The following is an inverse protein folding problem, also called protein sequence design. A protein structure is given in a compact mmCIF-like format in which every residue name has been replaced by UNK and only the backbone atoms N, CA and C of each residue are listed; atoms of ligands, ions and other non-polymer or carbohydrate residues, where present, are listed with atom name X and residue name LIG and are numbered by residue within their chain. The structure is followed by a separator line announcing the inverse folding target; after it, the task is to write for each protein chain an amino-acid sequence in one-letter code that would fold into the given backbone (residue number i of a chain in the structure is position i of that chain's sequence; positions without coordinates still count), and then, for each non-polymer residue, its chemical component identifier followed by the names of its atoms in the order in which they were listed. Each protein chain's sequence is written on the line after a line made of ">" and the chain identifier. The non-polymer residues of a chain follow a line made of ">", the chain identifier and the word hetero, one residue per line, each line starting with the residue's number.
data_IF_844497403989
#
_entry.id   IF_844497403989
#
_cell.length_a   1.000
_cell.length_b   1.000
_cell.length_c   1.000
_cell.angle_alpha   90.00
_cell.angle_beta   90.00
_cell.angle_gamma   90.00
#
_symmetry.space_group_name_H-M   'P 1'
#
loop_
_entity.id
_entity.type
_entity.pdbx_description
1 polymer ?
#
# COMPACT_ATOMS: atom_id res chain seq x y z
N UNK A 1 -6.08 31.48 -47.08
CA UNK A 1 -6.48 29.74 -47.13
C UNK A 1 -5.68 29.56 -45.38
N UNK A 2 -6.46 28.36 -44.73
CA UNK A 2 -5.79 27.87 -43.61
C UNK A 2 -5.23 26.71 -43.89
N UNK A 3 -3.87 26.44 -43.09
CA UNK A 3 -3.47 25.54 -42.56
C UNK A 3 -3.06 25.06 -41.33
N UNK A 4 -4.21 24.98 -40.41
CA UNK A 4 -4.50 24.42 -38.68
C UNK A 4 -3.91 23.13 -38.96
N UNK A 5 -2.38 22.59 -38.97
CA UNK A 5 -2.12 21.34 -39.03
C UNK A 5 -2.12 20.52 -37.46
N UNK A 6 -2.93 19.86 -36.95
CA UNK A 6 -3.28 19.22 -36.40
C UNK A 6 -2.57 18.78 -35.02
N UNK A 7 -3.11 19.48 -33.95
CA UNK A 7 -2.21 18.75 -32.26
C UNK A 7 -2.09 17.74 -32.26
N UNK A 8 -3.31 16.99 -32.80
CA UNK A 8 -3.65 15.63 -32.00
C UNK A 8 -3.30 14.05 -32.17
N UNK A 9 -2.14 14.13 -32.19
CA UNK A 9 -1.93 12.68 -32.94
C UNK A 9 -0.56 12.34 -31.76
N UNK A 10 0.30 13.18 -31.43
CA UNK A 10 1.32 12.97 -30.41
C UNK A 10 0.95 12.25 -28.72
N UNK A 11 0.26 13.53 -28.17
CA UNK A 11 -0.08 13.30 -26.70
C UNK A 11 -1.09 12.06 -26.74
N UNK A 12 -2.06 11.88 -27.66
CA UNK A 12 -2.83 10.63 -27.45
C UNK A 12 -2.28 9.18 -27.23
N UNK A 13 -0.93 9.15 -27.97
CA UNK A 13 -0.35 7.39 -28.42
C UNK A 13 0.54 7.40 -26.68
N UNK A 14 1.16 8.72 -26.07
CA UNK A 14 1.83 8.57 -24.90
C UNK A 14 0.83 8.00 -23.76
N UNK A 15 -0.39 8.66 -23.76
CA UNK A 15 -1.48 8.31 -22.77
C UNK A 15 -2.40 7.27 -23.07
N UNK A 16 -1.92 6.45 -24.26
CA UNK A 16 -2.66 5.04 -24.40
C UNK A 16 -1.48 3.54 -24.26
N UNK A 17 0.21 4.33 -23.76
CA UNK A 17 0.83 3.26 -23.33
C UNK A 17 0.85 3.33 -22.13
N UNK A 18 0.49 4.37 -21.58
CA UNK A 18 0.39 4.75 -19.74
C UNK A 18 -0.83 4.11 -19.22
N UNK A 19 -1.76 3.92 -19.96
CA UNK A 19 -2.82 3.14 -19.38
C UNK A 19 -3.02 1.82 -19.53
N UNK A 20 -2.09 1.65 -20.55
CA UNK A 20 -2.50 0.05 -20.93
C UNK A 20 -0.90 -0.82 -19.79
N UNK A 21 0.20 0.03 -19.62
CA UNK A 21 0.46 -0.45 -18.55
C UNK A 21 0.33 -0.62 -16.83
N UNK A 22 -0.75 0.26 -16.45
CA UNK A 22 -1.30 0.27 -15.46
C UNK A 22 -2.53 -0.59 -15.56
N UNK A 23 -3.40 -0.74 -16.44
CA UNK A 23 -4.30 -2.00 -16.65
C UNK A 23 -4.05 -3.29 -16.77
N UNK A 24 -2.99 -3.99 -16.26
CA UNK A 24 -2.48 -5.40 -16.46
C UNK A 24 -1.88 -5.81 -15.35
N UNK A 25 -2.12 -4.85 -14.18
CA UNK A 25 -1.83 -5.15 -12.89
C UNK A 25 -2.67 -6.06 -12.19
N UNK A 26 -2.58 -7.46 -12.81
CA UNK A 26 -3.04 -8.31 -12.25
C UNK A 26 -3.03 -8.16 -10.32
N UNK A 27 -3.65 -7.36 -9.67
CA UNK A 27 -3.45 -7.53 -8.52
C UNK A 27 -3.77 -8.29 -7.68
N UNK A 28 -2.91 -9.00 -7.68
CA UNK A 28 -3.11 -10.42 -6.74
C UNK A 28 -3.30 -10.38 -5.22
N UNK A 29 -4.13 -10.80 -4.13
CA UNK A 29 -4.65 -10.74 -2.92
C UNK A 29 -3.35 -10.88 -2.33
N UNK A 30 -2.71 -9.81 -1.83
CA UNK A 30 -1.46 -10.44 -0.55
C UNK A 30 -2.15 -10.66 0.57
N UNK A 31 -3.48 -10.50 0.37
CA UNK A 31 -4.52 -10.60 1.65
C UNK A 31 -4.25 -9.59 2.60
N UNK A 32 -4.38 -9.99 4.01
CA UNK A 32 -4.71 -8.85 4.97
C UNK A 32 -3.93 -9.78 6.13
N UNK A 33 -4.09 -9.26 7.09
CA UNK A 33 -3.81 -9.53 8.62
C UNK A 33 -4.72 -9.71 9.21
N UNK A 34 -6.11 -9.26 8.76
CA UNK A 34 -6.59 -9.49 9.42
C UNK A 34 -7.32 -8.88 10.58
N UNK A 35 -8.22 -8.40 11.07
CA UNK A 35 -8.41 -7.78 12.56
C UNK A 35 -8.01 -7.94 13.87
N UNK A 36 -7.27 -6.99 14.25
CA UNK A 36 -7.19 -7.11 15.79
C UNK A 36 -7.29 -6.18 16.28
N UNK A 37 -7.81 -6.73 17.48
CA UNK A 37 -8.80 -5.84 18.41
C UNK A 37 -7.68 -4.89 19.24
N UNK A 38 -7.97 -3.82 20.08
CA UNK A 38 -6.61 -3.03 20.03
C UNK A 38 -7.34 -1.69 21.05
N UNK A 39 -6.62 -1.37 21.90
CA UNK A 39 -6.92 -0.63 22.84
C UNK A 39 -6.32 1.21 22.66
N UNK A 40 -6.91 2.12 21.65
CA UNK A 40 -6.41 3.00 21.22
C UNK A 40 -7.12 4.63 21.44
N UNK A 41 -8.26 3.87 21.70
CA UNK A 41 -9.76 4.91 21.73
C UNK A 41 -9.93 6.09 20.86
N UNK A 42 -9.04 5.99 19.24
CA UNK A 42 -9.59 6.96 18.28
C UNK A 42 -9.20 6.34 17.15
N UNK A 43 -9.29 6.60 15.90
CA UNK A 43 -8.61 6.17 14.57
C UNK A 43 -7.16 6.73 14.79
N UNK A 44 -7.28 7.97 15.36
CA UNK A 44 -5.74 8.95 14.88
C UNK A 44 -5.33 8.63 16.00
N UNK A 45 -5.41 8.00 17.32
CA UNK A 45 -4.60 6.75 18.41
C UNK A 45 -4.19 5.53 17.77
N UNK A 46 -4.67 5.03 17.37
CA UNK A 46 -4.66 3.83 16.42
C UNK A 46 -3.47 4.03 15.17
N UNK A 47 -4.09 4.75 14.54
CA UNK A 47 -2.91 5.20 13.88
C UNK A 47 -1.41 5.30 13.96
N UNK A 48 -1.32 6.50 14.54
CA UNK A 48 0.01 6.30 15.81
C UNK A 48 1.13 5.27 15.91
N UNK A 49 -0.28 4.66 16.67
CA UNK A 49 0.36 3.22 17.29
C UNK A 49 1.07 1.80 16.24
N UNK A 50 -0.12 1.92 15.54
CA UNK A 50 -0.18 1.10 13.87
C UNK A 50 1.46 1.68 13.33
N UNK A 51 1.96 3.28 12.97
CA UNK A 51 2.80 3.45 12.21
C UNK A 51 3.87 3.61 13.00
N UNK A 52 4.30 3.83 14.45
CA UNK A 52 5.02 2.90 15.19
C UNK A 52 5.71 1.81 14.95
N UNK A 53 4.33 0.70 15.56
CA UNK A 53 4.79 -0.70 15.17
C UNK A 53 4.99 -0.83 13.34
N UNK A 54 4.83 -0.24 12.88
CA UNK A 54 5.28 -0.63 11.31
C UNK A 54 6.83 0.22 10.79
N UNK A 55 6.97 0.96 11.59
CA UNK A 55 8.46 1.69 11.81
C UNK A 55 9.65 0.84 12.39
N UNK A 56 9.44 -0.39 12.93
CA UNK A 56 10.06 -1.59 13.37
C UNK A 56 10.24 -2.26 12.27
N UNK A 57 9.75 -2.59 11.28
CA UNK A 57 10.15 -2.91 10.08
C UNK A 57 10.98 -1.90 8.65
N UNK A 58 10.16 -1.11 8.93
CA UNK A 58 11.20 0.23 8.39
C UNK A 58 12.99 0.11 9.01
N UNK A 59 12.79 0.53 9.72
CA UNK A 59 14.50 0.44 10.50
C UNK A 59 14.39 -0.71 10.78
N UNK A 60 14.24 -2.17 10.57
CA UNK A 60 15.36 -3.10 10.08
C UNK A 60 15.53 -3.17 8.62
N UNK A 61 14.80 -2.43 7.64
CA UNK A 61 15.21 -2.56 6.20
C UNK A 61 14.41 -3.30 5.43
N UNK A 62 13.09 -3.51 6.04
CA UNK A 62 12.43 -4.96 5.91
C UNK A 62 11.49 -4.06 4.27
N UNK A 63 10.62 -2.79 4.91
CA UNK A 63 9.81 -2.37 3.98
C UNK A 63 10.35 -0.91 4.01
N UNK A 64 9.71 0.07 3.66
CA UNK A 64 9.96 1.40 3.34
C UNK A 64 8.69 2.18 3.35
N UNK A 65 8.87 3.08 3.61
CA UNK A 65 7.35 4.38 4.08
C UNK A 65 7.32 4.54 2.34
N UNK A 66 6.19 5.25 1.98
CA UNK A 66 5.84 5.93 0.93
C UNK A 66 6.12 7.42 1.05
N UNK A 67 5.76 8.21 -0.09
CA UNK A 67 5.50 9.65 0.11
C UNK A 67 4.32 10.46 0.20
N UNK A 68 3.63 9.31 -0.68
CA UNK A 68 2.06 9.69 -0.43
C UNK A 68 1.16 9.32 0.12
N UNK A 69 1.31 8.05 1.23
CA UNK A 69 0.17 8.45 2.14
C UNK A 69 0.77 7.65 3.45
N UNK A 70 1.15 8.71 4.50
CA UNK A 70 1.38 8.51 6.29
C UNK A 70 1.03 6.64 6.71
N UNK A 71 0.16 5.91 6.28
CA UNK A 71 0.14 4.82 6.89
C UNK A 71 0.13 3.94 5.27
N UNK A 72 0.67 4.25 4.29
CA UNK A 72 1.02 3.31 3.24
C UNK A 72 2.54 3.48 3.69
N UNK A 73 2.93 1.91 3.37
CA UNK A 73 4.38 1.47 3.24
C UNK A 73 4.90 0.69 2.46
N UNK A 74 5.90 0.76 1.51
CA UNK A 74 5.82 -0.01 0.61
C UNK A 74 7.43 -1.40 0.48
N UNK A 75 7.16 -2.67 -0.45
CA UNK A 75 8.64 -3.07 -0.63
C UNK A 75 8.86 -3.59 -1.63
N UNK A 76 9.99 -2.73 -2.32
CA UNK A 76 10.24 -2.41 -3.65
C UNK A 76 9.21 -1.75 -4.30
N UNK A 77 8.92 -2.01 -5.56
CA UNK A 77 7.96 -1.20 -6.31
C UNK A 77 6.85 -2.00 -6.90
N UNK A 78 6.55 -3.30 -5.98
CA UNK A 78 5.00 -4.14 -6.73
C UNK A 78 4.50 -4.75 -5.64
N UNK A 79 4.79 -4.50 -4.23
CA UNK A 79 4.29 -4.46 -2.88
C UNK A 79 4.03 -2.92 -1.95
N UNK A 80 2.14 -3.03 -1.59
CA UNK A 80 2.32 -2.18 -0.80
C UNK A 80 1.78 -2.89 0.41
N UNK A 81 1.72 -2.18 1.80
CA UNK A 81 1.05 -2.52 2.90
C UNK A 81 0.35 -1.61 3.49
N UNK A 82 -0.99 -1.26 3.61
CA UNK A 82 -1.92 -0.27 4.15
C UNK A 82 -2.45 -0.65 5.46
N UNK A 83 -1.87 0.26 6.14
CA UNK A 83 -2.39 0.25 7.66
C UNK A 83 -3.90 0.92 7.60
N UNK A 84 -4.76 -0.10 8.21
CA UNK A 84 -5.81 0.61 8.50
C UNK A 84 -6.69 -0.02 9.95
N UNK A 85 -6.90 1.21 10.28
CA UNK A 85 -7.63 1.52 11.76
C UNK A 85 -9.12 1.53 12.04
N UNK A 86 -9.73 0.91 12.38
CA UNK A 86 -11.47 1.20 12.86
C UNK A 86 -11.68 2.26 13.59
N UNK A 87 -13.02 3.09 12.70
CA UNK A 87 -13.04 4.84 13.05
C UNK A 87 -12.98 4.77 14.61
N UNK A 88 -13.36 3.86 15.62
CA UNK A 88 -13.20 3.82 16.83
C UNK A 88 -11.72 3.68 17.77
N UNK A 89 -10.82 3.44 16.77
CA UNK A 89 -9.44 2.95 17.41
C UNK A 89 -9.48 1.63 18.01
N UNK A 90 -10.29 0.63 18.04
CA UNK A 90 -10.97 -0.30 18.75
C UNK A 90 -10.38 -1.54 17.88
N UNK A 91 -10.02 -1.51 16.86
CA UNK A 91 -9.37 -2.63 15.56
C UNK A 91 -8.66 -1.84 14.66
N UNK A 92 -7.49 -2.84 14.65
CA UNK A 92 -6.29 -2.55 13.28
C UNK A 92 -6.10 -3.73 12.54
N UNK A 93 -6.03 -3.52 11.09
CA UNK A 93 -5.38 -4.14 10.15
C UNK A 93 -4.94 -3.53 9.23
N UNK A 94 -3.86 -4.69 8.56
CA UNK A 94 -2.77 -4.40 7.60
C UNK A 94 -2.95 -4.65 5.93
N UNK A 95 -4.03 -4.61 5.19
CA UNK A 95 -3.11 -4.75 3.70
C UNK A 95 -2.75 -5.45 3.42
N UNK A 96 -2.47 -5.72 2.32
CA UNK A 96 -1.22 -6.11 1.47
C UNK A 96 -1.52 -6.06 -0.54
N UNK A 97 -1.38 -5.94 -0.99
CA UNK A 97 -1.70 -5.17 -2.45
C UNK A 97 -0.52 -5.61 -2.79
N UNK A 98 -0.41 -6.19 -3.69
CA UNK A 98 0.90 -6.52 -5.33
C UNK A 98 0.43 -6.52 -6.31
N UNK A 99 1.09 -5.66 -7.10
CA UNK A 99 1.42 -5.44 -8.53
C UNK A 99 1.06 -6.95 -9.17
N UNK A 100 2.29 -7.61 -8.98
CA UNK A 100 2.12 -9.22 -9.34
C UNK A 100 1.91 -10.20 -7.73
N UNK A 101 2.07 -11.06 -8.17
CA UNK A 101 2.14 -12.63 -7.14
C UNK A 101 3.20 -11.70 -6.38
N UNK A 102 2.88 -11.52 -4.84
CA UNK A 102 3.49 -11.50 -3.83
C UNK A 102 4.42 -12.68 -3.70
N UNK A 103 5.59 -12.21 -3.26
CA UNK A 103 6.93 -13.48 -3.49
C UNK A 103 6.51 -13.90 -1.57
N UNK A 104 7.50 -15.01 -1.22
CA UNK A 104 7.32 -15.77 -0.28
C UNK A 104 7.71 -14.62 1.01
N UNK A 105 8.86 -13.87 0.60
CA UNK A 105 9.26 -12.89 1.70
C UNK A 105 8.02 -11.66 1.91
N UNK A 106 7.01 -11.24 1.12
CA UNK A 106 6.01 -10.59 1.71
C UNK A 106 4.91 -11.65 2.41
N UNK A 107 4.60 -12.80 2.25
CA UNK A 107 4.01 -13.33 3.62
C UNK A 107 4.59 -13.63 4.88
N UNK A 108 6.43 -13.69 4.56
CA UNK A 108 6.74 -13.72 6.20
C UNK A 108 6.15 -12.30 6.97
N UNK A 109 6.72 -11.53 5.68
CA UNK A 109 6.80 -9.40 6.20
C UNK A 109 4.88 -9.68 7.26
N UNK A 110 4.16 -10.24 6.35
CA UNK A 110 2.59 -10.07 6.72
C UNK A 110 2.12 -11.10 7.93
N UNK A 111 3.28 -11.77 7.81
CA UNK A 111 3.14 -12.86 9.59
C UNK A 111 3.76 -11.99 10.90
N UNK A 112 5.07 -11.14 10.14
CA UNK A 112 5.25 -10.51 11.45
C UNK A 112 4.60 -9.19 11.44
N UNK A 113 3.91 -8.27 10.42
CA UNK A 113 3.04 -7.46 10.73
C UNK A 113 1.66 -8.09 11.92
N UNK A 114 1.55 -8.68 11.19
CA UNK A 114 0.31 -9.33 12.05
C UNK A 114 0.44 -10.14 13.75
N UNK A 115 1.51 -10.22 14.09
CA UNK A 115 2.03 -10.44 15.31
C UNK A 115 1.90 -8.96 16.12
N UNK A 116 3.06 -7.92 15.22
CA UNK A 116 2.95 -6.57 15.58
C UNK A 116 1.96 -6.25 15.71
N UNK A 117 0.83 -6.48 15.57
CA UNK A 117 -0.42 -5.27 15.30
C UNK A 117 -1.39 -6.41 16.48
N UNK A 118 -0.95 -6.65 17.44
CA UNK A 118 -1.45 -7.28 18.69
C UNK A 118 -0.78 -6.29 19.54
N UNK A 119 -2.09 -5.73 20.15
CA UNK A 119 -1.51 -4.50 21.30
C UNK A 119 -1.96 -3.78 22.25
#
# INVERSE_FOLDING_TARGET
>A
MLKKLSILSVATIVSMTLNQGLANAISANGGSTGWHAVSSGSETSCNKKGIEKMNILVNGGEIEKTEFHPWRFKRGNNVIFNLVCAPKGDYVRVDVICVNPCDRNTYRIRTVIDELMNW
#
